data_IF_901558762559
#
_entry.id   IF_901558762559
#
_cell.length_a   1.000
_cell.length_b   1.000
_cell.length_c   1.000
_cell.angle_alpha   90.00
_cell.angle_beta   90.00
_cell.angle_gamma   90.00
#
_symmetry.space_group_name_H-M   'P 1'
#
loop_
_entity.id
_entity.type
_entity.pdbx_description
1 polymer ?
#
# COMPACT_ATOMS: atom_id res chain seq x y z
N UNK A 1 -3.67 5.62 1.13
CA UNK A 1 -4.29 7.37 1.77
C UNK A 1 -3.12 7.85 2.85
N UNK A 2 -1.78 8.32 1.93
CA UNK A 2 -0.71 8.73 2.71
C UNK A 2 -1.34 9.65 3.71
N UNK A 3 -0.82 9.24 5.22
CA UNK A 3 -1.14 10.00 6.75
C UNK A 3 -0.33 11.68 6.15
N UNK A 4 -0.60 12.86 5.33
CA UNK A 4 0.38 13.86 4.70
C UNK A 4 0.74 14.66 6.39
N UNK A 5 1.99 14.75 5.80
CA UNK A 5 2.40 15.66 7.04
C UNK A 5 1.65 16.40 7.30
N UNK A 6 0.64 17.36 6.95
CA UNK A 6 0.06 18.29 6.95
C UNK A 6 -1.08 17.68 8.05
N UNK A 7 -1.45 16.51 8.11
CA UNK A 7 -2.21 16.11 9.28
C UNK A 7 -1.57 16.14 10.38
N UNK A 8 -0.36 15.77 10.58
CA UNK A 8 0.36 15.33 11.92
C UNK A 8 0.64 16.42 12.34
N UNK A 9 0.98 17.77 11.56
CA UNK A 9 1.75 19.06 11.65
C UNK A 9 0.08 19.74 12.32
N UNK A 10 -1.03 19.55 11.67
CA UNK A 10 -2.41 20.14 11.83
C UNK A 10 -2.45 19.43 13.28
N UNK A 11 -2.49 18.10 13.75
CA UNK A 11 -2.61 17.59 15.08
C UNK A 11 -1.82 18.00 15.87
N UNK A 12 -0.57 18.20 15.86
CA UNK A 12 0.07 18.96 16.90
C UNK A 12 0.04 20.35 17.47
N UNK A 13 -0.43 21.28 15.73
CA UNK A 13 -0.77 22.53 15.98
C UNK A 13 -2.05 22.53 17.15
N UNK A 14 -3.32 21.61 16.27
CA UNK A 14 -4.13 21.33 17.61
C UNK A 14 -3.98 20.34 18.96
N UNK A 15 -2.96 20.19 19.32
CA UNK A 15 -2.76 19.70 20.84
C UNK A 15 -1.87 20.58 21.40
N UNK A 16 -1.37 21.63 20.83
CA UNK A 16 -0.60 22.84 21.37
C UNK A 16 -1.61 24.18 21.18
N UNK A 17 -2.16 24.41 20.31
CA UNK A 17 -3.71 25.25 20.83
C UNK A 17 -4.40 24.42 22.16
N UNK A 18 -4.77 23.08 21.92
CA UNK A 18 -6.10 22.62 23.40
C UNK A 18 -4.68 22.23 24.86
N UNK A 19 -3.84 22.34 24.44
CA UNK A 19 -2.74 22.62 25.67
C UNK A 19 -2.88 24.35 26.09
N UNK A 20 -2.73 24.96 24.98
CA UNK A 20 -2.95 26.83 25.61
C UNK A 20 -4.24 26.86 25.92
N UNK A 21 -4.83 26.39 25.37
CA UNK A 21 -7.01 26.70 25.87
C UNK A 21 -6.57 26.18 27.11
N UNK A 22 -6.72 24.74 27.15
CA UNK A 22 -6.25 24.16 29.26
C UNK A 22 -5.68 25.14 30.26
N UNK A 23 -4.53 25.79 29.92
CA UNK A 23 -3.42 26.49 30.81
C UNK A 23 -4.39 28.07 30.71
N UNK A 24 -4.88 28.46 30.08
CA UNK A 24 -5.45 29.42 29.84
C UNK A 24 -7.34 29.32 30.62
N UNK A 25 -8.03 28.02 30.57
CA UNK A 25 -8.96 27.96 31.27
C UNK A 25 -8.69 27.56 32.95
N UNK A 26 -6.99 27.20 32.96
CA UNK A 26 -7.02 26.79 34.00
C UNK A 26 -6.83 28.54 35.24
N UNK A 27 -5.67 29.24 34.30
CA UNK A 27 -5.93 30.16 34.83
C UNK A 27 -7.26 31.62 35.37
N UNK A 28 -8.23 31.19 34.40
CA UNK A 28 -8.92 31.87 34.14
C UNK A 28 -10.28 31.03 35.45
N UNK A 29 -9.83 30.15 35.99
CA UNK A 29 -10.33 29.32 37.15
C UNK A 29 -11.79 29.08 36.30
N UNK A 30 -12.30 28.82 35.08
CA UNK A 30 -13.35 28.02 34.20
C UNK A 30 -13.32 26.82 34.89
N UNK A 31 -12.29 25.83 35.52
CA UNK A 31 -12.55 24.62 36.21
C UNK A 31 -13.73 24.50 37.15
N UNK A 32 -12.98 25.62 38.03
CA UNK A 32 -14.19 26.14 39.40
C UNK A 32 -15.35 26.08 39.05
N UNK A 33 -16.15 27.15 37.67
CA UNK A 33 -17.40 27.26 37.18
C UNK A 33 -17.48 25.78 36.57
N UNK A 34 -16.87 25.45 35.90
CA UNK A 34 -17.15 23.78 35.62
C UNK A 34 -17.41 22.91 36.68
N UNK A 35 -16.75 23.40 38.22
CA UNK A 35 -17.05 21.84 38.79
C UNK A 35 -18.10 21.93 39.70
N UNK A 36 -18.97 23.08 39.90
CA UNK A 36 -19.90 23.39 39.64
C UNK A 36 -21.60 23.11 38.93
N UNK A 37 -20.94 23.13 37.52
CA UNK A 37 -22.06 22.44 36.28
C UNK A 37 -22.10 21.07 36.53
N UNK A 38 -23.42 20.73 37.12
CA UNK A 38 -24.29 19.62 37.17
C UNK A 38 -23.81 18.40 36.11
N UNK A 39 -23.65 18.94 34.53
CA UNK A 39 -23.14 17.95 33.94
C UNK A 39 -21.73 17.33 34.28
N UNK A 40 -20.54 17.87 34.74
CA UNK A 40 -19.98 17.29 35.17
C UNK A 40 -19.46 16.73 36.35
N UNK A 41 -19.93 17.07 37.60
CA UNK A 41 -20.83 16.17 38.90
C UNK A 41 -21.23 15.29 38.65
N UNK A 42 -21.97 14.91 37.45
CA UNK A 42 -22.67 13.92 36.75
C UNK A 42 -22.09 12.99 36.02
N UNK A 43 -20.90 13.19 34.98
CA UNK A 43 -19.35 12.73 34.56
C UNK A 43 -18.53 12.29 35.60
N UNK A 44 -18.26 13.07 37.14
CA UNK A 44 -17.05 12.45 37.60
C UNK A 44 -18.00 11.56 38.53
N UNK A 45 -19.47 11.12 39.01
CA UNK A 45 -20.22 10.71 39.52
C UNK A 45 -20.30 8.81 38.59
N UNK A 46 -20.54 9.12 37.59
CA UNK A 46 -20.51 8.01 36.60
C UNK A 46 -18.89 7.41 36.17
N UNK A 47 -17.56 7.99 36.55
CA UNK A 47 -16.15 7.55 36.60
C UNK A 47 -15.80 7.24 37.90
N UNK A 48 -17.02 7.32 38.80
CA UNK A 48 -16.88 7.02 40.42
C UNK A 48 -17.22 5.74 40.50
N UNK A 49 -18.26 5.25 39.47
CA UNK A 49 -19.29 3.84 39.69
C UNK A 49 -17.97 3.30 38.88
N UNK A 50 -17.46 2.06 40.08
CA UNK A 50 -16.37 1.00 40.03
C UNK A 50 -16.74 0.25 38.70
N UNK A 51 -18.49 -0.05 38.38
CA UNK A 51 -18.59 -1.05 37.08
C UNK A 51 -18.24 -0.22 35.85
N UNK A 52 -18.74 1.40 35.65
CA UNK A 52 -18.12 2.04 34.99
C UNK A 52 -17.01 2.55 34.49
N UNK A 53 -16.23 2.56 35.45
CA UNK A 53 -14.39 3.17 35.29
C UNK A 53 -13.84 1.10 35.00
N UNK A 54 -14.76 0.17 35.34
CA UNK A 54 -13.96 -1.14 35.11
C UNK A 54 -14.02 -1.31 33.85
N UNK A 55 -15.03 -1.06 32.80
CA UNK A 55 -15.87 -1.42 31.38
C UNK A 55 -14.65 -0.53 30.45
N UNK A 56 -14.63 0.80 31.15
CA UNK A 56 -14.02 1.79 30.38
C UNK A 56 -12.60 1.26 30.38
N UNK A 57 -12.16 1.03 31.79
CA UNK A 57 -10.17 0.49 31.82
C UNK A 57 -10.24 -0.78 30.72
N UNK A 58 -10.91 -2.00 30.91
CA UNK A 58 -11.39 -2.47 29.68
C UNK A 58 -11.15 -2.43 28.51
N UNK A 59 -11.90 -1.50 27.95
CA UNK A 59 -12.11 -0.86 26.34
C UNK A 59 -10.77 -0.75 26.15
N UNK A 60 -10.09 0.28 27.25
CA UNK A 60 -9.01 1.13 27.14
C UNK A 60 -7.98 0.01 26.82
N UNK A 61 -8.09 -1.19 27.55
CA UNK A 61 -6.58 -2.02 27.76
C UNK A 61 -7.08 -2.68 26.59
N UNK A 62 -7.90 -3.31 26.09
CA UNK A 62 -7.72 -4.20 24.78
C UNK A 62 -7.46 -2.91 23.27
N UNK A 63 -7.81 -1.76 23.63
CA UNK A 63 -7.25 -0.87 22.64
C UNK A 63 -6.11 -0.87 22.75
N UNK A 64 -5.16 -0.25 23.82
CA UNK A 64 -3.73 -0.38 23.78
C UNK A 64 -3.42 -2.20 23.43
N UNK A 65 -3.24 -3.17 23.73
CA UNK A 65 -3.32 -4.55 23.65
C UNK A 65 -3.20 -4.71 21.41
N UNK A 66 -4.21 -3.99 21.09
CA UNK A 66 -4.97 -3.91 20.06
C UNK A 66 -3.72 -3.10 18.87
N UNK A 67 -3.49 -1.99 19.79
CA UNK A 67 -2.29 -0.67 18.96
C UNK A 67 -1.05 -2.00 19.06
N UNK A 68 -0.91 -1.83 20.11
CA UNK A 68 0.54 -2.58 20.66
C UNK A 68 0.80 -3.82 19.20
N UNK A 69 0.38 -4.55 19.46
CA UNK A 69 -0.18 -6.09 18.68
C UNK A 69 0.18 -5.38 16.92
N UNK A 70 -0.45 -4.70 16.64
CA UNK A 70 -0.32 -3.94 15.62
C UNK A 70 0.78 -3.45 14.73
N UNK A 71 1.51 -2.73 15.85
CA UNK A 71 2.88 -2.54 15.40
C UNK A 71 3.84 -3.03 15.86
N UNK A 72 3.76 -3.90 16.59
CA UNK A 72 4.78 -5.16 16.78
C UNK A 72 4.58 -6.30 15.61
N UNK A 73 3.47 -6.67 15.22
CA UNK A 73 3.34 -7.16 13.79
C UNK A 73 4.31 -6.13 12.74
N UNK A 74 3.67 -4.88 12.22
CA UNK A 74 4.37 -4.21 11.39
C UNK A 74 6.03 -4.22 11.62
N UNK A 75 6.71 -4.30 12.93
CA UNK A 75 8.27 -4.19 13.08
C UNK A 75 8.63 -5.84 12.86
N UNK A 76 7.72 -7.09 12.81
CA UNK A 76 8.31 -7.82 12.40
C UNK A 76 8.35 -8.47 11.04
N UNK A 77 6.90 -8.18 10.55
CA UNK A 77 7.38 -8.69 9.43
C UNK A 77 7.84 -7.04 8.15
N UNK A 78 8.50 -6.30 8.79
CA UNK A 78 9.47 -5.54 8.39
C UNK A 78 11.07 -5.90 8.09
N UNK A 79 11.25 -6.98 9.60
CA UNK A 79 12.59 -7.43 9.86
C UNK A 79 12.52 -8.95 8.49
N UNK A 80 11.86 -9.14 8.14
CA UNK A 80 11.52 -10.79 7.48
C UNK A 80 11.98 -10.44 6.43
N UNK A 81 13.39 -10.57 5.98
CA UNK A 81 14.28 -10.29 4.28
C UNK A 81 13.32 -10.99 3.18
N UNK A 82 12.76 -11.39 3.69
CA UNK A 82 12.07 -12.59 2.08
C UNK A 82 10.82 -11.91 1.86
N UNK A 83 10.08 -11.53 2.77
CA UNK A 83 8.89 -10.35 2.84
C UNK A 83 9.29 -9.27 2.58
N UNK A 84 10.43 -8.55 2.52
CA UNK A 84 10.89 -7.21 2.26
C UNK A 84 11.34 -7.11 0.96
N UNK A 85 11.73 -7.96 0.27
CA UNK A 85 12.19 -8.82 -1.05
C UNK A 85 10.68 -8.56 -1.95
N UNK A 86 10.14 -9.57 -1.80
CA UNK A 86 8.92 -9.61 -1.95
C UNK A 86 8.02 -8.41 -2.56
N UNK A 87 7.50 -7.48 -0.70
CA UNK A 87 7.13 -5.95 -1.21
C UNK A 87 7.78 -4.69 -1.94
N UNK A 88 9.33 -4.72 -2.55
CA UNK A 88 10.08 -4.27 -2.89
C UNK A 88 9.82 -4.46 -4.92
N UNK A 89 9.66 -6.05 -5.32
CA UNK A 89 8.83 -6.16 -6.43
C UNK A 89 7.52 -6.07 -6.60
N UNK A 90 6.31 -5.84 -5.78
CA UNK A 90 5.55 -5.55 -5.40
C UNK A 90 5.25 -4.45 -6.16
N UNK A 91 5.73 -3.30 -5.33
CA UNK A 91 5.93 -1.89 -5.18
C UNK A 91 6.52 -1.48 -7.08
N UNK A 92 8.24 -1.90 -6.86
CA UNK A 92 7.96 -1.86 -8.81
C UNK A 92 6.98 -2.06 -9.93
N UNK A 93 6.29 -3.53 -9.38
CA UNK A 93 4.98 -3.62 -10.36
C UNK A 93 4.11 -2.53 -10.51
N UNK A 94 3.77 -2.13 -9.20
CA UNK A 94 2.93 -0.69 -8.92
C UNK A 94 3.23 0.45 -9.73
N UNK A 95 4.24 0.39 -9.12
CA UNK A 95 5.41 1.81 -10.51
C UNK A 95 5.08 1.98 -11.54
N UNK A 96 5.65 0.39 -12.16
CA UNK A 96 5.61 -0.05 -13.51
C UNK A 96 4.06 0.68 -14.16
N UNK A 97 3.30 0.07 -13.26
CA UNK A 97 1.52 -0.07 -13.54
C UNK A 97 1.37 1.46 -13.39
N UNK A 98 1.48 2.39 -12.42
CA UNK A 98 1.58 3.98 -12.53
C UNK A 98 1.88 4.60 -13.70
N UNK A 99 2.61 4.12 -14.19
CA UNK A 99 3.07 4.96 -15.44
C UNK A 99 2.31 4.74 -17.12
N UNK A 100 1.76 3.00 -16.93
CA UNK A 100 1.32 3.13 -17.78
C UNK A 100 -0.68 3.08 -17.71
N UNK A 101 -1.08 3.28 -16.64
CA UNK A 101 -2.50 3.41 -16.26
C UNK A 101 -3.13 4.27 -17.07
N UNK A 102 -2.83 5.30 -17.81
CA UNK A 102 -3.63 6.64 -18.12
C UNK A 102 -3.58 6.03 -19.88
N UNK A 103 -2.80 5.78 -20.13
CA UNK A 103 -2.31 4.86 -21.79
C UNK A 103 -2.97 3.61 -21.89
N UNK A 104 -3.60 2.77 -20.97
CA UNK A 104 -4.54 1.83 -21.00
C UNK A 104 -5.70 2.17 -21.79
N UNK A 105 -5.99 1.17 -22.95
CA UNK A 105 -7.24 1.62 -23.80
C UNK A 105 -8.73 1.13 -22.72
N UNK A 106 -9.60 2.09 -22.75
CA UNK A 106 -11.06 1.51 -22.40
C UNK A 106 -11.80 1.53 -23.32
N UNK A 107 -13.02 0.83 -22.83
CA UNK A 107 -13.80 0.58 -24.07
C UNK A 107 -14.48 1.53 -25.02
N UNK A 108 -14.76 1.92 -25.66
CA UNK A 108 -15.20 2.87 -26.54
C UNK A 108 -17.12 2.46 -26.50
N UNK A 109 -17.38 3.87 -26.69
CA UNK A 109 -18.54 3.87 -27.35
C UNK A 109 -19.15 3.73 -28.93
N UNK A 110 -19.96 2.99 -29.00
CA UNK A 110 -20.22 2.59 -30.71
C UNK A 110 -20.60 3.66 -31.54
N UNK A 111 -20.40 4.07 -32.89
CA UNK A 111 -20.47 5.20 -33.51
C UNK A 111 -22.28 4.85 -34.20
N UNK A 112 -22.89 5.76 -34.50
CA UNK A 112 -24.44 5.52 -34.52
C UNK A 112 -24.30 4.58 -35.90
N UNK A 113 -23.78 4.64 -36.73
CA UNK A 113 -23.92 3.36 -38.17
C UNK A 113 -22.67 2.48 -38.72
N UNK A 114 -22.00 2.15 -36.89
CA UNK A 114 -20.73 1.40 -36.60
C UNK A 114 -21.47 -0.20 -36.84
N UNK A 115 -21.34 -1.30 -37.30
CA UNK A 115 -21.48 -2.53 -36.54
C UNK A 115 -20.84 -2.91 -35.95
N UNK A 116 -21.81 -4.21 -34.85
CA UNK A 116 -21.42 -4.42 -33.80
C UNK A 116 -20.24 -5.17 -34.10
N UNK A 117 -19.69 -5.72 -34.95
CA UNK A 117 -18.54 -6.52 -35.43
C UNK A 117 -17.29 -5.87 -35.50
N UNK A 118 -17.28 -4.44 -36.19
CA UNK A 118 -16.97 -3.54 -37.15
C UNK A 118 -16.02 -2.72 -35.35
N UNK A 119 -17.10 -2.28 -34.22
CA UNK A 119 -16.49 -2.09 -32.88
C UNK A 119 -15.47 -3.02 -32.40
N UNK A 120 -16.17 -3.93 -32.15
CA UNK A 120 -15.42 -5.41 -31.39
C UNK A 120 -14.30 -5.38 -31.84
N UNK A 121 -13.75 -5.51 -33.10
CA UNK A 121 -12.72 -5.04 -33.93
C UNK A 121 -11.60 -4.19 -33.70
N UNK A 122 -12.71 -2.98 -33.85
CA UNK A 122 -11.81 -1.43 -33.41
C UNK A 122 -11.15 -1.48 -32.03
N UNK A 123 -12.00 -2.16 -31.13
CA UNK A 123 -11.62 -2.14 -29.25
C UNK A 123 -10.72 -3.50 -29.13
N UNK A 124 -10.67 -4.29 -30.02
CA UNK A 124 -9.39 -5.10 -29.64
C UNK A 124 -8.01 -4.70 -30.56
N UNK A 125 -8.12 -4.16 -32.01
CA UNK A 125 -7.14 -3.40 -32.25
C UNK A 125 -6.36 -2.47 -30.77
N UNK A 126 -7.11 -1.73 -30.61
CA UNK A 126 -6.75 -0.50 -29.65
C UNK A 126 -5.89 -1.61 -28.97
N UNK A 127 -6.62 -2.25 -28.07
CA UNK A 127 -5.64 -3.65 -27.16
C UNK A 127 -4.43 -3.80 -27.21
N UNK A 128 -4.37 -4.62 -28.56
CA UNK A 128 -3.60 -5.10 -29.19
C UNK A 128 -2.19 -4.27 -29.38
N UNK A 129 -2.30 -3.22 -30.05
CA UNK A 129 -1.76 -2.41 -30.19
C UNK A 129 -0.82 -1.38 -28.63
N UNK A 130 -1.81 -1.43 -28.08
CA UNK A 130 -1.28 -1.23 -26.21
C UNK A 130 -0.22 -2.05 -25.98
N UNK A 131 -0.75 -3.55 -26.16
CA UNK A 131 -0.23 -4.51 -25.50
C UNK A 131 1.46 -4.82 -26.57
N UNK A 132 1.07 -4.76 -27.43
CA UNK A 132 2.50 -4.68 -28.43
C UNK A 132 3.71 -3.82 -27.99
N UNK A 133 3.40 -2.85 -27.77
CA UNK A 133 3.55 -1.50 -27.07
C UNK A 133 4.64 -1.54 -26.18
N UNK A 134 3.61 -1.87 -25.37
CA UNK A 134 4.26 -2.20 -24.12
C UNK A 134 4.17 -3.73 -22.97
N UNK A 135 4.48 -4.72 -24.35
CA UNK A 135 4.81 -6.16 -23.34
C UNK A 135 5.68 -6.35 -22.77
N UNK A 136 6.65 -6.00 -22.74
CA UNK A 136 7.64 -5.97 -21.79
C UNK A 136 7.57 -5.47 -20.24
N UNK A 137 6.57 -4.19 -20.47
CA UNK A 137 6.47 -3.78 -18.94
C UNK A 137 5.31 -4.45 -18.48
N UNK A 138 4.16 -4.75 -19.44
CA UNK A 138 2.96 -5.53 -18.55
C UNK A 138 3.54 -7.12 -18.23
N UNK A 139 4.62 -7.79 -18.96
CA UNK A 139 5.30 -9.06 -18.24
C UNK A 139 6.08 -8.59 -16.67
N UNK A 140 6.32 -7.23 -16.92
CA UNK A 140 7.12 -7.01 -15.39
C UNK A 140 5.96 -6.83 -14.51
N UNK A 141 5.17 -5.94 -14.69
CA UNK A 141 4.01 -5.81 -13.66
C UNK A 141 3.45 -6.85 -13.49
N UNK A 142 2.73 -8.22 -14.64
CA UNK A 142 1.84 -9.59 -14.07
C UNK A 142 2.79 -10.04 -12.95
N UNK A 143 4.33 -10.28 -13.07
CA UNK A 143 5.70 -11.50 -12.55
C UNK A 143 5.13 -10.45 -10.65
N UNK A 144 5.94 -9.68 -10.73
CA UNK A 144 5.51 -8.40 -9.75
C UNK A 144 4.36 -8.42 -8.62
N UNK A 145 3.70 -8.71 -9.53
CA UNK A 145 1.90 -8.44 -8.99
C UNK A 145 1.12 -10.12 -8.38
N UNK A 146 1.70 -11.18 -9.44
CA UNK A 146 1.31 -12.23 -9.47
C UNK A 146 1.93 -13.48 -8.96
N UNK A 147 3.15 -13.28 -8.96
CA UNK A 147 4.21 -14.38 -8.94
C UNK A 147 3.94 -15.30 -7.16
N UNK A 148 4.69 -16.33 -7.75
CA UNK A 148 4.19 -16.94 -6.54
C UNK A 148 4.72 -16.69 -5.20
N UNK A 149 5.73 -16.25 -5.20
CA UNK A 149 6.61 -15.84 -4.06
C UNK A 149 5.89 -14.74 -3.12
N UNK A 150 4.60 -14.03 -4.08
CA UNK A 150 3.73 -13.43 -3.28
C UNK A 150 2.70 -13.91 -2.38
N UNK A 151 2.55 -15.51 -2.52
CA UNK A 151 1.74 -16.11 -1.60
C UNK A 151 2.45 -15.77 0.10
N UNK A 152 4.07 -16.37 -0.23
CA UNK A 152 4.39 -15.97 0.96
C UNK A 152 4.39 -15.03 1.82
N UNK A 153 4.36 -13.40 1.78
CA UNK A 153 3.82 -12.38 1.83
C UNK A 153 2.69 -12.14 2.30
N UNK A 154 1.25 -12.73 1.46
CA UNK A 154 0.00 -13.10 2.24
C UNK A 154 0.11 -13.65 3.65
N UNK A 155 0.29 -14.89 3.62
CA UNK A 155 0.87 -15.92 4.30
C UNK A 155 1.21 -15.47 5.63
N UNK A 156 2.51 -14.92 5.58
CA UNK A 156 3.14 -13.61 6.78
C UNK A 156 2.62 -12.48 7.28
N UNK A 157 1.49 -12.04 6.53
CA UNK A 157 0.19 -10.88 6.94
C UNK A 157 -0.97 -11.96 7.64
N UNK A 158 -1.12 -12.89 7.33
CA UNK A 158 -2.11 -13.47 8.10
C UNK A 158 -1.66 -14.09 8.90
N UNK A 159 -0.12 -14.68 9.33
CA UNK A 159 0.35 -15.22 10.70
C UNK A 159 0.67 -13.73 11.46
N UNK A 160 1.29 -12.93 10.90
CA UNK A 160 2.08 -11.66 11.81
C UNK A 160 0.79 -11.26 13.18
N UNK A 161 -0.53 -11.15 12.21
CA UNK A 161 -1.99 -9.70 12.66
C UNK A 161 -2.56 -11.34 12.67
N UNK A 162 -3.35 -10.82 13.63
CA UNK A 162 -4.52 -11.29 14.38
C UNK A 162 -5.34 -11.00 13.23
N UNK A 163 -5.32 -11.06 11.99
CA UNK A 163 -6.11 -11.20 11.02
C UNK A 163 -7.85 -10.89 11.10
N UNK A 164 -8.11 -12.03 11.69
CA UNK A 164 -9.58 -12.30 11.83
C UNK A 164 -10.13 -11.13 13.00
N UNK A 165 -9.32 -10.31 13.92
CA UNK A 165 -9.74 -9.10 14.81
C UNK A 165 -9.09 -8.24 13.54
N UNK A 166 -9.15 -7.73 12.62
CA UNK A 166 -8.34 -6.50 11.73
C UNK A 166 -9.21 -6.86 10.64
N UNK A 167 -10.55 -6.59 10.59
CA UNK A 167 -11.81 -6.67 9.49
C UNK A 167 -10.80 -5.48 8.23
N UNK A 168 -10.32 -4.78 8.10
CA UNK A 168 -9.54 -4.14 7.34
C UNK A 168 -8.58 -4.59 6.30
N UNK A 169 -7.37 -5.14 7.03
CA UNK A 169 -6.52 -5.86 6.60
C UNK A 169 -7.12 -7.17 6.24
N UNK A 170 -8.09 -8.06 6.72
CA UNK A 170 -8.54 -8.91 6.09
C UNK A 170 -9.07 -8.71 4.78
N UNK A 171 -9.99 -7.36 4.80
CA UNK A 171 -10.60 -7.32 3.71
C UNK A 171 -9.38 -6.99 1.99
N UNK A 172 -8.51 -6.51 2.55
CA UNK A 172 -7.20 -6.34 1.36
C UNK A 172 -6.90 -7.46 1.43
N UNK A 173 -6.44 -8.44 2.27
CA UNK A 173 -5.78 -9.16 1.69
C UNK A 173 -6.60 -10.44 1.13
N UNK A 174 -8.07 -10.74 1.69
CA UNK A 174 -8.93 -11.40 0.65
C UNK A 174 -8.94 -10.90 -0.76
N UNK A 175 -9.41 -9.54 -1.05
CA UNK A 175 -9.13 -9.14 -2.38
C UNK A 175 -8.22 -9.68 -3.13
N UNK A 176 -6.90 -9.21 -2.44
CA UNK A 176 -5.65 -9.71 -2.96
C UNK A 176 -5.93 -11.48 -3.55
N UNK A 177 -6.01 -11.91 -2.43
CA UNK A 177 -5.87 -13.01 -2.93
C UNK A 177 -7.12 -13.87 -3.79
N UNK A 178 -8.35 -13.79 -3.92
CA UNK A 178 -9.13 -13.71 -4.75
C UNK A 178 -8.96 -13.41 -6.41
N UNK A 179 -7.91 -12.46 -6.54
CA UNK A 179 -7.87 -11.75 -8.13
C UNK A 179 -6.53 -12.26 -8.42
N UNK A 180 -5.98 -13.34 -7.53
CA UNK A 180 -4.47 -13.44 -7.89
C UNK A 180 -4.34 -15.00 -8.58
N UNK A 181 -5.59 -15.84 -8.55
CA UNK A 181 -5.54 -16.69 -9.77
C UNK A 181 -5.87 -16.44 -10.97
N UNK A 182 -6.70 -15.25 -11.23
CA UNK A 182 -6.95 -14.57 -12.75
C UNK A 182 -6.18 -14.08 -13.24
N UNK A 183 -5.05 -13.48 -12.46
CA UNK A 183 -3.92 -13.32 -13.17
C UNK A 183 -2.73 -14.33 -13.62
N UNK A 184 -2.70 -15.29 -12.78
CA UNK A 184 -1.85 -16.20 -13.18
C UNK A 184 -2.04 -16.82 -14.22
N UNK A 185 -3.52 -17.41 -14.45
CA UNK A 185 -4.56 -18.14 -15.34
C UNK A 185 -4.32 -17.66 -16.94
N UNK A 186 -4.91 -15.76 -16.54
CA UNK A 186 -5.10 -15.49 -17.76
C UNK A 186 -4.11 -14.88 -18.51
N UNK A 187 -3.16 -14.35 -18.13
CA UNK A 187 -1.73 -14.03 -18.49
C UNK A 187 -1.02 -14.73 -19.73
N UNK A 188 -1.06 -16.33 -19.11
CA UNK A 188 0.08 -17.25 -19.68
C UNK A 188 -0.85 -17.35 -21.21
N UNK A 189 -2.35 -17.63 -20.68
CA UNK A 189 -3.20 -17.51 -22.62
C UNK A 189 -2.85 -16.26 -23.37
N UNK A 190 -3.14 -15.21 -22.53
CA UNK A 190 -3.11 -14.06 -23.09
C UNK A 190 -1.40 -14.08 -24.43
N UNK A 191 -0.50 -14.33 -23.59
CA UNK A 191 0.90 -14.83 -24.51
C UNK A 191 0.49 -15.91 -25.57
N UNK A 192 -0.28 -16.61 -25.52
CA UNK A 192 -0.49 -17.94 -26.86
C UNK A 192 -1.19 -17.40 -27.87
N UNK A 193 -2.34 -16.52 -27.15
CA UNK A 193 -3.27 -16.16 -28.01
C UNK A 193 -2.63 -15.34 -29.18
N UNK A 194 -1.66 -13.87 -28.20
CA UNK A 194 -0.85 -13.42 -28.64
C UNK A 194 0.03 -13.68 -30.03
N UNK A 195 1.31 -14.87 -29.30
CA UNK A 195 1.52 -15.57 -30.71
C UNK A 195 0.57 -16.01 -31.62
N UNK A 196 -0.48 -16.65 -31.50
CA UNK A 196 -1.41 -17.46 -32.74
C UNK A 196 -1.86 -15.98 -32.98
N UNK A 197 -2.05 -15.14 -33.16
CA UNK A 197 -2.75 -13.64 -33.66
C UNK A 197 -1.25 -13.44 -34.54
N UNK A 198 0.04 -13.49 -34.17
CA UNK A 198 0.75 -13.20 -34.72
C UNK A 198 1.46 -13.64 -35.86
N UNK A 199 1.20 -15.22 -35.85
CA UNK A 199 1.33 -16.01 -37.06
C UNK A 199 0.22 -16.11 -37.82
N UNK A 200 -0.91 -16.38 -37.26
CA UNK A 200 -2.24 -16.76 -38.89
C UNK A 200 -2.72 -14.99 -38.63
N UNK A 201 -2.59 -14.09 -38.38
CA UNK A 201 -3.08 -12.71 -38.55
C UNK A 201 -4.61 -12.39 -38.87
N UNK A 202 -5.34 -13.55 -38.45
CA UNK A 202 -7.00 -13.62 -38.65
C UNK A 202 -7.67 -12.55 -37.40
N UNK A 203 -8.88 -12.58 -38.20
CA UNK A 203 -9.42 -11.68 -36.91
C UNK A 203 -10.25 -12.49 -35.86
N UNK A 204 -10.22 -14.08 -36.06
CA UNK A 204 -10.83 -14.72 -34.67
C UNK A 204 -10.34 -14.20 -33.30
N UNK A 205 -8.85 -14.28 -33.77
CA UNK A 205 -7.65 -14.81 -32.49
C UNK A 205 -7.61 -12.85 -32.37
N UNK A 206 -7.54 -12.10 -33.11
CA UNK A 206 -7.23 -10.27 -33.05
C UNK A 206 -8.72 -10.47 -32.03
N UNK A 207 -9.77 -11.11 -31.94
CA UNK A 207 -11.06 -10.41 -31.39
C UNK A 207 -10.51 -11.02 -29.67
N UNK A 208 -10.46 -12.82 -29.67
CA UNK A 208 -10.33 -13.35 -28.54
C UNK A 208 -9.11 -12.48 -28.17
N UNK A 209 -8.29 -12.14 -28.32
CA UNK A 209 -7.25 -11.74 -28.13
C UNK A 209 -7.25 -10.34 -27.10
N UNK A 210 -7.89 -9.54 -27.52
CA UNK A 210 -8.68 -7.97 -27.49
C UNK A 210 -9.60 -8.38 -26.15
N UNK A 211 -10.64 -9.36 -26.53
CA UNK A 211 -11.41 -9.25 -25.13
C UNK A 211 -10.46 -9.84 -24.13
N UNK A 212 -9.60 -10.57 -24.03
CA UNK A 212 -8.95 -10.94 -22.68
C UNK A 212 -8.12 -9.96 -22.37
N UNK A 213 -7.53 -9.38 -23.10
CA UNK A 213 -6.37 -8.00 -22.51
C UNK A 213 -7.77 -7.19 -21.85
N UNK A 214 -8.97 -6.96 -22.63
CA UNK A 214 -9.59 -5.81 -21.94
C UNK A 214 -9.96 -6.47 -20.55
N UNK A 215 -10.30 -7.28 -20.07
CA UNK A 215 -10.56 -8.09 -19.21
C UNK A 215 -8.83 -8.38 -18.36
N UNK A 216 -8.35 -8.62 -18.72
CA UNK A 216 -6.80 -9.00 -17.61
C UNK A 216 -6.78 -7.62 -17.44
N UNK A 217 -6.71 -6.59 -17.76
CA UNK A 217 -5.80 -4.96 -17.59
C UNK A 217 -7.12 -4.34 -16.63
N UNK A 218 -8.56 -5.05 -16.13
CA UNK A 218 -8.87 -4.65 -15.58
C UNK A 218 -8.70 -5.11 -14.02
N UNK A 219 -8.46 -6.38 -13.88
CA UNK A 219 -8.00 -7.37 -12.88
C UNK A 219 -6.48 -6.89 -12.40
N UNK A 220 -5.43 -6.33 -13.94
CA UNK A 220 -4.19 -5.73 -13.20
C UNK A 220 -4.51 -4.19 -12.48
N UNK A 221 -5.75 -3.76 -12.93
CA UNK A 221 -5.74 -2.57 -12.14
C UNK A 221 -6.09 -2.95 -10.68
N UNK A 222 -7.49 -3.69 -10.35
CA UNK A 222 -7.65 -4.00 -9.05
C UNK A 222 -6.35 -4.46 -8.40
N UNK A 223 -5.90 -5.42 -8.62
CA UNK A 223 -4.28 -5.42 -8.44
C UNK A 223 -3.51 -5.13 -7.66
N UNK A 224 -3.23 -3.71 -8.58
CA UNK A 224 -2.00 -2.71 -8.03
C UNK A 224 -2.81 -2.14 -6.96
N UNK A 225 -3.70 -1.45 -6.75
CA UNK A 225 -4.60 -0.70 -5.97
C UNK A 225 -4.89 -1.72 -5.11
N UNK A 226 -5.24 -3.36 -4.72
CA UNK A 226 -5.28 -3.39 -3.70
C UNK A 226 -4.02 -4.06 -2.93
N UNK A 227 -2.77 -4.21 -3.80
CA UNK A 227 -1.48 -4.43 -3.28
C UNK A 227 -0.76 -3.09 -2.76
N UNK A 228 -1.11 -1.63 -3.00
CA UNK A 228 -1.05 -0.72 -2.88
C UNK A 228 -1.67 -0.40 -1.38
N UNK A 229 -2.93 -0.62 -1.32
CA UNK A 229 -3.30 -0.26 -0.29
C UNK A 229 -2.74 -1.48 1.29
N UNK A 230 -2.35 -2.39 0.10
CA UNK A 230 -1.39 -3.41 1.72
C UNK A 230 -0.05 -2.43 2.46
N UNK A 231 0.34 -2.44 1.63
CA UNK A 231 1.94 -1.57 1.40
C UNK A 231 1.59 -0.31 2.01
N UNK A 232 0.71 0.65 2.31
CA UNK A 232 -0.53 2.02 2.54
C UNK A 232 -0.48 1.48 4.32
N UNK A 233 -0.90 0.36 4.26
CA UNK A 233 -1.46 -0.23 5.80
C UNK A 233 -0.09 -0.47 6.32
N UNK A 234 0.71 -1.40 5.86
CA UNK A 234 1.87 -1.93 6.90
C UNK A 234 2.99 -0.83 6.68
N UNK A 235 2.48 0.56 6.13
CA UNK A 235 3.38 1.87 6.06
C UNK A 235 4.76 1.66 5.60
N UNK A 236 4.71 0.64 4.36
CA UNK A 236 5.61 0.54 3.58
C UNK A 236 6.29 1.29 3.03
N UNK A 237 7.47 1.92 2.72
CA UNK A 237 8.06 3.35 2.46
C UNK A 237 9.16 2.76 0.98
N UNK A 238 8.61 2.43 0.11
CA UNK A 238 9.81 1.86 -0.98
C UNK A 238 11.14 2.51 -1.12
N UNK A 239 10.49 4.72 -1.15
CA UNK A 239 12.02 5.18 -1.03
C UNK A 239 12.55 5.39 -0.27
N UNK A 240 12.11 4.96 1.04
CA UNK A 240 13.35 4.33 1.99
C UNK A 240 14.29 3.45 1.28
N UNK A 241 14.14 2.14 1.01
CA UNK A 241 14.23 0.94 0.77
C UNK A 241 15.30 1.30 -0.55
N UNK A 242 15.03 1.78 -1.40
CA UNK A 242 15.66 2.27 -2.88
C UNK A 242 16.61 2.77 -2.65
N UNK A 243 16.30 4.06 -1.78
CA UNK A 243 17.47 4.77 -0.86
C UNK A 243 18.15 4.53 0.37
N UNK A 244 17.90 3.61 1.04
CA UNK A 244 18.83 2.49 1.76
C UNK A 244 20.00 1.86 0.98
N UNK A 245 19.34 1.20 -0.36
CA UNK A 245 20.22 0.55 -0.80
C UNK A 245 21.37 1.13 -1.80
N UNK A 246 20.62 2.21 -2.23
CA UNK A 246 21.46 3.33 -3.16
C UNK A 246 22.40 4.25 -2.29
N UNK A 247 22.29 4.10 -1.13
CA UNK A 247 23.32 4.93 -0.22
C UNK A 247 24.48 3.51 0.36
N UNK A 248 23.99 2.70 0.96
CA UNK A 248 24.44 1.54 0.97
C UNK A 248 25.46 1.00 0.20
N UNK A 249 25.01 0.77 -0.80
CA UNK A 249 25.94 0.64 -2.33
C UNK A 249 26.65 1.68 -2.45
N UNK A 250 27.08 2.86 -2.27
CA UNK A 250 27.30 4.12 -2.60
C UNK A 250 28.53 3.73 -1.25
N UNK A 251 28.03 3.04 -0.14
CA UNK A 251 29.47 3.27 0.66
C UNK A 251 30.30 1.98 1.26
N UNK A 252 29.21 1.12 0.84
CA UNK A 252 29.98 -0.16 1.16
C UNK A 252 29.70 -1.63 -0.23
N UNK A 253 31.23 -1.97 0.28
CA UNK A 253 30.90 -3.28 -1.19
C UNK A 253 29.96 -4.28 -0.10
N UNK A 254 28.30 -4.63 -0.61
CA UNK A 254 27.95 -5.93 -0.65
C UNK A 254 28.56 -6.75 0.04
N UNK A 255 29.71 -7.36 -0.80
CA UNK A 255 30.36 -8.74 -0.56
C UNK A 255 31.58 -8.83 -0.23
N UNK A 256 32.23 -7.99 0.44
CA UNK A 256 32.97 -7.58 1.66
C UNK A 256 32.11 -7.63 2.78
N UNK A 257 31.33 -6.68 2.83
CA UNK A 257 30.19 -6.38 3.78
C UNK A 257 29.80 -7.39 4.55
N UNK A 258 29.28 -8.44 3.54
CA UNK A 258 28.63 -9.83 4.13
C UNK A 258 29.58 -10.94 5.09
N UNK A 259 30.98 -10.53 4.91
CA UNK A 259 32.03 -11.28 5.70
C UNK A 259 32.25 -10.38 6.94
N UNK A 260 31.58 -9.48 7.34
CA UNK A 260 31.89 -8.67 8.62
C UNK A 260 30.96 -9.21 9.60
N UNK A 261 31.57 -9.09 11.23
CA UNK A 261 30.57 -9.32 12.15
C UNK A 261 29.23 -8.67 12.30
N UNK A 262 28.34 -9.05 12.99
CA UNK A 262 26.94 -8.73 12.72
C UNK A 262 26.65 -7.58 13.25
N UNK A 263 27.57 -7.23 14.39
CA UNK A 263 27.99 -5.90 14.93
C UNK A 263 27.91 -4.20 13.99
N UNK A 264 29.25 -5.12 13.11
CA UNK A 264 29.33 -4.11 12.27
C UNK A 264 28.70 -4.01 10.96
N UNK A 265 27.92 -4.75 10.94
CA UNK A 265 26.81 -4.66 9.83
C UNK A 265 25.99 -3.59 10.64
N UNK A 266 25.32 -4.30 11.48
CA UNK A 266 24.44 -3.35 12.14
C UNK A 266 24.69 -2.06 12.35
N UNK A 267 26.11 -1.81 12.94
CA UNK A 267 26.46 -0.21 12.74
C UNK A 267 26.44 0.65 11.17
N UNK A 268 27.10 0.08 10.23
CA UNK A 268 26.52 0.41 9.02
C UNK A 268 25.08 0.47 8.51
N UNK A 269 24.44 -0.49 9.12
CA UNK A 269 22.74 -0.41 9.03
C UNK A 269 22.37 1.24 9.21
N UNK A 270 22.44 0.98 10.87
CA UNK A 270 21.91 2.07 11.51
C UNK A 270 22.98 3.44 11.02
N UNK A 271 24.10 3.51 10.19
CA UNK A 271 24.51 4.83 9.79
C UNK A 271 23.93 5.39 8.32
N UNK A 272 23.71 4.58 7.77
CA UNK A 272 22.73 4.78 6.77
C UNK A 272 21.34 4.61 6.40
N UNK A 273 20.62 4.01 7.54
CA UNK A 273 19.24 4.54 8.16
C UNK A 273 19.03 6.08 8.57
N UNK A 274 19.97 6.59 8.94
CA UNK A 274 19.90 7.91 9.77
C UNK A 274 20.62 8.98 8.46
N UNK A 275 20.99 8.24 7.32
CA UNK A 275 21.44 9.43 6.32
C UNK A 275 19.97 9.11 5.51
N UNK A 276 18.88 8.21 5.00
CA UNK A 276 18.37 7.50 4.29
C UNK A 276 16.99 8.84 5.18
N UNK A 277 17.00 8.20 6.33
CA UNK A 277 15.53 9.56 6.80
C UNK A 277 16.00 10.78 6.92
N UNK A 278 17.26 11.16 7.38
CA UNK A 278 17.76 12.74 6.81
C UNK A 278 17.42 13.27 5.56
N UNK A 279 17.54 12.52 4.26
CA UNK A 279 16.88 12.65 2.92
C UNK A 279 15.31 12.75 2.48
N UNK A 280 15.00 11.52 3.31
CA UNK A 280 13.40 11.57 2.93
C UNK A 280 13.05 12.36 3.71
N UNK A 281 13.14 13.55 4.90
CA UNK A 281 12.83 14.53 6.29
C UNK A 281 13.12 15.60 4.86
N UNK A 282 14.43 15.99 4.33
CA UNK A 282 14.86 17.17 3.82
C UNK A 282 13.82 17.33 2.33
N UNK A 283 13.33 16.11 1.51
CA UNK A 283 12.93 16.41 0.93
C UNK A 283 11.21 16.11 0.89
N UNK A 284 10.60 16.16 2.22
CA UNK A 284 9.08 16.12 2.59
C UNK A 284 9.20 17.66 3.12
N UNK A 285 10.11 18.43 3.62
CA UNK A 285 9.83 19.59 3.72
C UNK A 285 10.29 20.47 2.45
N UNK A 286 10.81 19.74 1.94
CA UNK A 286 11.16 21.01 0.09
C UNK A 286 9.65 20.91 -0.37
N UNK A 287 8.85 19.47 -0.78
CA UNK A 287 8.18 19.78 -0.97
C UNK A 287 6.79 19.85 -0.13
N UNK A 288 6.65 20.56 0.81
CA UNK A 288 5.49 20.48 1.99
C UNK A 288 4.50 21.19 1.44
N UNK A 289 4.54 22.30 0.20
CA UNK A 289 3.93 23.15 -0.23
C UNK A 289 3.21 22.91 -1.55
N UNK A 290 3.82 21.67 -2.26
CA UNK A 290 3.74 21.39 -3.38
C UNK A 290 2.34 20.63 -3.76
N UNK A 291 1.36 21.20 -2.95
CA UNK A 291 0.12 20.16 -3.00
C UNK A 291 -1.23 21.03 -3.21
#
# INVERSE_FOLDING_TARGET
>A
MKKSLYRQVMFVLLMICLMLLIAIAIKIEVFKGLSTCVVFKTIVSIMKNSYVSSILCSILAVLIIYITQVYHSKKMLKKDFRCNEIIEDVYDGIEIYCKLKDEIPEKVERMPDEDVLDKRRRESLMFYEFYKKNSGDVDIITLSLSYENNDLLIDSVQSCFLINLNFKLLSIVNNIKNRLPNLRKNYPEIKELYKKYELEKNEKELNDLGNRLSTYFIDLRFMAMYWNELLDYLGYDPTYIKMFIKIYNSKYDTMEDIKQPAEVRNLRAKEVDKAVRKAIWQYKIKHFWDK
#
